data_IF_494759917960
#
_entry.id   IF_494759917960
#
_cell.length_a   1.000
_cell.length_b   1.000
_cell.length_c   1.000
_cell.angle_alpha   90.00
_cell.angle_beta   90.00
_cell.angle_gamma   90.00
#
_symmetry.space_group_name_H-M   'P 1'
#
loop_
_entity.id
_entity.type
_entity.pdbx_description
1 polymer ?
#
# COMPACT_ATOMS: atom_id res chain seq x y z
N UNK A 1 -0.83 -14.49 -15.48
CA UNK A 1 -1.04 -14.18 -14.14
C UNK A 1 -0.37 -13.15 -13.32
N UNK A 2 -1.08 -11.92 -12.76
CA UNK A 2 -0.67 -10.73 -12.38
C UNK A 2 0.13 -10.56 -10.72
N UNK A 3 0.74 -10.14 -10.30
CA UNK A 3 1.42 -9.72 -9.11
C UNK A 3 0.68 -8.29 -8.82
N UNK A 4 -0.19 -8.10 -7.92
CA UNK A 4 -0.64 -7.00 -7.08
C UNK A 4 -0.24 -6.96 -6.21
N UNK A 5 0.56 -5.65 -5.59
CA UNK A 5 0.87 -5.34 -4.29
C UNK A 5 0.22 -3.96 -4.10
N UNK A 6 -0.86 -4.13 -3.14
CA UNK A 6 -1.99 -3.29 -3.10
C UNK A 6 -0.80 -2.54 -1.42
N UNK A 7 -1.34 -1.08 -1.63
CA UNK A 7 -0.74 -0.18 -0.54
C UNK A 7 -1.76 0.54 -0.19
N UNK A 8 -1.89 0.71 1.27
CA UNK A 8 -2.82 1.52 1.75
C UNK A 8 -2.33 2.38 3.43
N UNK A 9 -3.34 3.42 3.71
CA UNK A 9 -3.18 4.11 5.12
C UNK A 9 -3.37 3.02 6.29
N UNK A 10 -4.78 2.41 5.97
CA UNK A 10 -4.89 1.79 7.14
C UNK A 10 -5.72 0.24 6.95
N UNK A 11 -5.80 -0.60 7.56
CA UNK A 11 -6.37 -1.61 7.18
C UNK A 11 -8.01 -1.61 7.71
N UNK A 12 -7.70 -1.17 9.05
CA UNK A 12 -9.01 -0.80 9.71
C UNK A 12 -10.05 0.67 9.51
N UNK A 13 -11.30 0.60 8.95
CA UNK A 13 -11.71 1.20 8.82
C UNK A 13 -13.35 0.74 8.09
N UNK A 14 -14.57 2.11 7.41
CA UNK A 14 -15.33 1.77 6.68
C UNK A 14 -14.80 2.08 5.31
N UNK A 15 -15.99 2.48 4.45
CA UNK A 15 -15.89 3.56 3.57
C UNK A 15 -14.39 3.27 2.51
N UNK A 16 -13.95 3.40 2.25
CA UNK A 16 -12.68 3.13 1.48
C UNK A 16 -11.86 1.74 1.80
N UNK A 17 -11.92 2.25 3.58
CA UNK A 17 -10.71 1.03 3.95
C UNK A 17 -11.72 -0.86 3.12
N UNK A 18 -12.99 -0.67 3.39
CA UNK A 18 -13.43 -1.83 3.13
C UNK A 18 -13.92 -2.19 1.31
N UNK A 19 -14.02 -1.11 0.39
CA UNK A 19 -13.19 -1.00 -1.31
C UNK A 19 -12.17 -1.90 -0.90
N UNK A 20 -11.21 -1.16 -0.19
CA UNK A 20 -9.93 -1.63 -0.43
C UNK A 20 -9.75 -3.44 0.22
N UNK A 21 -10.31 -3.34 1.27
CA UNK A 21 -10.21 -5.12 1.21
C UNK A 21 -11.35 -5.49 -0.15
N UNK A 22 -12.31 -5.38 -0.07
CA UNK A 22 -13.30 -5.76 -1.07
C UNK A 22 -12.29 -6.01 -2.61
N UNK A 23 -11.59 -5.05 -2.81
CA UNK A 23 -10.72 -5.01 -4.23
C UNK A 23 -9.41 -6.26 -3.82
N UNK A 24 -8.55 -6.36 -2.88
CA UNK A 24 -8.14 -7.49 -2.98
C UNK A 24 -8.77 -8.80 -2.29
N UNK A 25 -9.39 -8.87 -2.35
CA UNK A 25 -10.72 -10.05 -1.98
C UNK A 25 -11.16 -10.70 -3.58
N UNK A 26 -11.68 -10.06 -4.73
CA UNK A 26 -11.86 -9.59 -6.07
C UNK A 26 -10.64 -10.55 -7.03
N UNK A 27 -9.74 -9.44 -6.64
CA UNK A 27 -8.35 -9.53 -7.12
C UNK A 27 -7.22 -10.99 -6.89
N UNK A 28 -7.73 -11.76 -5.57
CA UNK A 28 -7.59 -13.06 -5.21
C UNK A 28 -8.68 -14.08 -6.18
N UNK A 29 -9.58 -13.67 -6.18
CA UNK A 29 -10.94 -14.37 -6.61
C UNK A 29 -10.94 -14.67 -8.24
N UNK A 30 -9.84 -13.86 -8.86
CA UNK A 30 -9.45 -13.27 -10.07
C UNK A 30 -7.98 -14.49 -10.43
N UNK A 31 -7.31 -14.94 -9.06
CA UNK A 31 -6.10 -15.93 -9.34
C UNK A 31 -5.36 -14.80 -9.57
N UNK A 32 -5.47 -13.31 -9.44
CA UNK A 32 -4.07 -13.08 -9.14
C UNK A 32 -3.01 -13.09 -7.86
N UNK A 33 -1.93 -13.22 -7.84
CA UNK A 33 -0.70 -13.52 -6.17
C UNK A 33 -1.25 -11.51 -5.82
N UNK A 34 -1.54 -11.81 -5.06
CA UNK A 34 -1.30 -10.43 -3.51
C UNK A 34 -0.60 -10.13 -2.91
N UNK A 35 0.02 -9.30 -2.75
CA UNK A 35 0.98 -8.67 -1.52
C UNK A 35 0.54 -7.45 -0.93
N UNK A 36 0.28 -7.07 0.54
CA UNK A 36 0.20 -5.93 0.80
C UNK A 36 0.88 -4.96 1.93
N UNK A 37 0.83 -3.98 1.65
CA UNK A 37 1.13 -3.27 2.84
C UNK A 37 0.47 -2.28 3.05
N UNK A 38 0.73 -2.10 4.35
CA UNK A 38 -0.62 -0.98 5.62
C UNK A 38 0.51 0.04 5.72
N UNK A 39 0.59 1.32 6.01
CA UNK A 39 1.27 2.08 6.82
C UNK A 39 1.69 1.61 8.45
N UNK A 40 2.51 2.34 9.10
CA UNK A 40 3.25 2.07 10.39
C UNK A 40 2.20 3.40 11.35
N UNK A 41 1.37 4.46 11.16
CA UNK A 41 0.50 5.18 11.65
C UNK A 41 1.78 6.14 12.39
N UNK A 42 2.35 6.46 12.11
CA UNK A 42 3.31 7.32 12.95
C UNK A 42 3.20 8.72 12.00
N UNK A 43 3.54 9.46 12.35
CA UNK A 43 2.80 10.90 12.29
C UNK A 43 3.69 11.86 12.58
N UNK A 44 4.64 12.68 12.01
CA UNK A 44 5.09 13.69 12.29
C UNK A 44 5.34 14.90 11.13
N UNK A 45 5.39 15.96 11.28
CA UNK A 45 5.62 17.17 10.68
C UNK A 45 6.30 16.79 9.75
N UNK A 46 7.92 16.45 9.84
CA UNK A 46 8.87 15.85 8.30
C UNK A 46 8.15 14.68 7.55
N UNK A 47 7.85 13.91 8.78
CA UNK A 47 7.13 12.27 7.75
C UNK A 47 5.84 12.42 7.43
N UNK A 48 5.26 13.24 6.73
CA UNK A 48 4.54 13.95 5.93
C UNK A 48 5.33 14.32 4.74
N UNK A 49 6.11 15.07 4.80
CA UNK A 49 6.90 15.70 3.53
C UNK A 49 7.50 14.64 2.94
N UNK A 50 8.68 13.83 3.65
CA UNK A 50 9.32 12.35 3.44
C UNK A 50 8.97 11.19 4.56
N UNK A 51 8.71 9.82 4.07
CA UNK A 51 9.28 9.36 5.14
C UNK A 51 10.52 8.28 4.72
N UNK A 52 10.95 8.04 5.29
CA UNK A 52 12.83 7.53 5.04
C UNK A 52 12.22 5.52 5.56
N UNK A 53 11.30 5.39 6.43
CA UNK A 53 10.87 4.05 6.51
C UNK A 53 10.03 3.44 5.70
N UNK A 54 8.99 4.13 5.19
CA UNK A 54 8.04 3.96 4.78
C UNK A 54 8.17 3.78 2.91
N UNK A 55 9.56 4.73 2.66
CA UNK A 55 10.16 4.73 1.19
C UNK A 55 10.57 3.45 1.21
N UNK A 56 11.77 3.03 2.18
CA UNK A 56 12.54 1.77 2.33
C UNK A 56 11.36 0.07 2.37
N UNK A 57 10.37 0.37 2.85
CA UNK A 57 9.12 -0.68 2.75
C UNK A 57 8.51 -1.16 1.87
N UNK A 58 8.32 0.19 1.19
CA UNK A 58 7.82 0.32 -0.40
C UNK A 58 8.87 -0.39 -1.23
N UNK A 59 10.14 0.21 -1.49
CA UNK A 59 11.01 -0.13 -2.12
C UNK A 59 11.38 -1.87 -1.79
N UNK A 60 11.48 -2.22 -0.43
CA UNK A 60 11.76 -3.53 -0.43
C UNK A 60 10.62 -4.40 -0.72
N UNK A 61 9.53 -3.93 -0.69
CA UNK A 61 8.48 -5.13 -1.45
C UNK A 61 8.40 -4.90 -2.84
N UNK A 62 8.40 -3.85 -3.31
CA UNK A 62 8.62 -4.09 -4.91
C UNK A 62 9.83 -4.79 -5.24
N UNK A 63 10.52 -4.49 -4.42
CA UNK A 63 12.27 -5.21 -5.10
C UNK A 63 11.84 -6.84 -4.63
N UNK A 64 11.28 -7.56 -3.85
CA UNK A 64 11.11 -8.63 -3.51
C UNK A 64 10.26 -9.65 -4.52
N UNK A 65 8.79 -8.43 -4.15
CA UNK A 65 7.74 -9.59 -4.87
C UNK A 65 7.57 -9.02 -6.02
N UNK A 66 7.97 -8.42 -6.76
CA UNK A 66 8.13 -7.93 -8.01
C UNK A 66 6.97 -7.41 -8.94
N UNK A 67 5.91 -6.82 -8.11
CA UNK A 67 4.33 -6.46 -8.65
C UNK A 67 4.25 -6.21 -9.66
N UNK A 68 3.86 -7.04 -10.37
CA UNK A 68 2.96 -6.29 -11.99
C UNK A 68 2.06 -4.89 -12.05
N UNK A 69 1.58 -4.99 -10.97
CA UNK A 69 0.80 -3.84 -10.87
C UNK A 69 0.79 -3.15 -9.76
N UNK A 70 1.09 -1.78 -9.05
CA UNK A 70 0.64 -1.48 -7.19
C UNK A 70 -0.79 -0.19 -7.76
N UNK A 71 -1.21 -1.05 -6.51
CA UNK A 71 -2.98 -0.35 -6.67
C UNK A 71 -2.29 0.57 -4.76
N UNK A 72 -2.64 1.89 -5.47
CA UNK A 72 -2.54 2.49 -3.93
C UNK A 72 -4.00 3.13 -3.07
N UNK A 73 -4.66 3.35 -2.55
CA UNK A 73 -5.73 3.42 -2.08
C UNK A 73 -5.84 4.79 -1.42
N UNK A 74 -5.00 4.54 -0.02
CA UNK A 74 -4.99 6.17 0.38
C UNK A 74 -3.89 5.92 0.92
N UNK A 75 -2.70 7.53 0.61
CA UNK A 75 -1.64 7.67 1.06
C UNK A 75 -1.87 9.33 1.60
N UNK A 76 -2.50 9.43 1.85
CA UNK A 76 -2.54 11.30 2.69
C UNK A 76 -2.91 10.98 3.84
N UNK A 77 -2.99 10.26 4.56
CA UNK A 77 -2.78 9.92 6.23
C UNK A 77 -1.54 9.66 6.98
N UNK A 78 -1.31 9.00 6.43
CA UNK A 78 0.13 7.87 7.39
C UNK A 78 1.66 8.13 6.03
N UNK A 79 0.93 7.49 4.96
CA UNK A 79 1.79 7.45 3.89
C UNK A 79 2.40 9.16 3.26
N UNK A 80 3.63 9.36 2.65
CA UNK A 80 4.19 10.66 2.55
C UNK A 80 4.33 10.48 0.80
N UNK A 81 4.27 11.27 0.29
CA UNK A 81 4.68 11.17 -1.67
C UNK A 81 6.16 10.35 -1.81
N UNK A 82 7.10 10.23 -0.74
CA UNK A 82 8.18 9.43 -0.85
C UNK A 82 8.01 7.86 -1.59
N UNK A 83 6.57 7.37 -1.14
CA UNK A 83 6.31 5.79 -2.07
C UNK A 83 6.35 6.07 -3.49
N UNK A 84 6.20 7.34 -3.91
CA UNK A 84 6.07 6.98 -5.60
C UNK A 84 7.74 7.25 -6.17
N UNK A 85 8.69 7.77 -5.46
CA UNK A 85 10.30 7.43 -5.61
C UNK A 85 10.60 6.35 -6.03
#
# INVERSE_FOLDING_TARGET
MYRVLHINDSWEGGGAEAVFRDTIKISQELGFENDVLIAEGKRNVFTYIYSCSEYKRVKERILFFKPDVIHIHNYYHYLSPSILM
#
